data_IF_774465943425
#
_entry.id   IF_774465943425
#
_cell.length_a   1.000
_cell.length_b   1.000
_cell.length_c   1.000
_cell.angle_alpha   90.00
_cell.angle_beta   90.00
_cell.angle_gamma   90.00
#
_symmetry.space_group_name_H-M   'P 1'
#
loop_
_entity.id
_entity.type
_entity.pdbx_description
1 polymer ?
#
# COMPACT_ATOMS: atom_id res chain seq x y z
N UNK A 1 -21.76 -6.46 4.70
CA UNK A 1 -21.20 -6.17 3.09
C UNK A 1 -19.97 -4.65 3.81
N UNK A 2 -19.20 -4.88 3.24
CA UNK A 2 -17.92 -4.07 3.76
C UNK A 2 -18.50 -2.56 2.75
N UNK A 3 -18.27 -1.45 3.18
CA UNK A 3 -18.54 -0.08 2.78
C UNK A 3 -17.55 -0.02 2.32
N UNK A 4 -17.04 0.37 1.20
CA UNK A 4 -15.75 0.30 0.52
C UNK A 4 -15.91 2.33 0.07
N UNK A 5 -14.89 2.84 0.16
CA UNK A 5 -14.52 4.67 0.04
C UNK A 5 -14.56 4.71 -1.21
N UNK A 6 -14.50 3.94 -1.98
CA UNK A 6 -14.65 4.40 -3.35
C UNK A 6 -15.35 3.21 -4.20
N UNK A 7 -16.49 3.38 -5.01
CA UNK A 7 -16.67 2.50 -6.00
C UNK A 7 -15.92 2.34 -7.47
N UNK A 8 -15.50 0.70 -7.94
CA UNK A 8 -14.78 0.82 -8.96
C UNK A 8 -15.93 1.27 -10.41
N UNK A 9 -15.48 1.87 -11.41
CA UNK A 9 -16.34 1.93 -12.59
C UNK A 9 -16.72 0.81 -13.29
N UNK A 10 -15.71 -0.20 -13.11
CA UNK A 10 -16.18 -1.73 -13.73
C UNK A 10 -15.90 -2.43 -12.85
N UNK A 11 -17.19 -3.15 -11.70
CA UNK A 11 -17.42 -4.27 -11.08
C UNK A 11 -16.68 -5.28 -11.46
N UNK A 12 -17.10 -5.69 -12.88
CA UNK A 12 -16.51 -7.15 -13.37
C UNK A 12 -15.66 -7.60 -14.16
N UNK A 13 -14.53 -6.38 -13.86
CA UNK A 13 -13.07 -6.71 -13.68
C UNK A 13 -12.20 -6.10 -12.88
N UNK A 14 -13.06 -6.10 -11.71
CA UNK A 14 -12.19 -5.26 -10.61
C UNK A 14 -12.32 -5.93 -9.75
N UNK A 15 -11.19 -6.15 -8.95
CA UNK A 15 -11.46 -6.80 -7.50
C UNK A 15 -11.10 -5.89 -5.91
N UNK A 16 -11.72 -5.90 -4.86
CA UNK A 16 -11.75 -5.57 -4.07
C UNK A 16 -11.28 -6.21 -2.68
N UNK A 17 -10.64 -5.80 -1.86
CA UNK A 17 -9.68 -5.96 -0.80
C UNK A 17 -10.33 -5.01 0.48
N UNK A 18 -10.00 -5.63 1.77
CA UNK A 18 -10.02 -4.92 3.08
C UNK A 18 -9.22 -5.37 4.07
N UNK A 19 -8.58 -5.19 4.34
CA UNK A 19 -8.13 -5.36 6.08
C UNK A 19 -9.02 -4.93 6.73
N UNK A 20 -9.27 -5.04 8.16
CA UNK A 20 -10.10 -4.49 9.34
C UNK A 20 -8.93 -4.61 10.88
N UNK A 21 -8.81 -3.57 11.63
CA UNK A 21 -8.44 -3.86 12.98
C UNK A 21 -6.64 -4.27 12.77
N UNK A 22 -5.92 -4.08 11.93
CA UNK A 22 -4.40 -4.63 11.76
C UNK A 22 -3.89 -3.76 12.92
N UNK A 23 -3.09 -4.21 13.75
CA UNK A 23 -1.95 -3.80 14.59
C UNK A 23 -0.92 -3.03 13.71
N UNK A 24 -0.55 -2.10 13.33
CA UNK A 24 0.14 -1.72 12.08
C UNK A 24 0.28 -0.01 12.38
N UNK A 25 1.74 0.69 12.07
CA UNK A 25 1.99 2.13 11.92
C UNK A 25 0.92 2.55 11.41
N UNK A 26 -0.12 3.57 11.38
CA UNK A 26 -0.53 4.17 10.39
C UNK A 26 -0.34 4.92 9.21
N UNK A 27 1.15 5.66 10.01
CA UNK A 27 1.86 6.52 8.95
C UNK A 27 2.58 5.73 8.12
N UNK A 28 3.25 4.90 8.20
CA UNK A 28 3.87 3.97 7.71
C UNK A 28 3.59 3.53 6.71
N UNK A 29 2.30 2.68 6.65
CA UNK A 29 1.30 1.97 5.59
C UNK A 29 0.60 2.66 4.97
N UNK A 30 0.95 4.24 5.09
CA UNK A 30 0.09 5.32 4.56
C UNK A 30 0.93 5.63 3.02
N UNK A 31 2.38 5.30 3.55
CA UNK A 31 3.70 5.73 2.60
C UNK A 31 4.06 4.59 1.68
N UNK A 32 3.58 3.49 2.60
CA UNK A 32 4.01 1.95 1.67
C UNK A 32 2.99 1.83 0.94
N UNK A 33 1.55 1.82 0.32
CA UNK A 33 0.55 2.21 -0.37
C UNK A 33 0.69 3.09 -1.03
N UNK A 34 1.37 4.49 -0.61
CA UNK A 34 1.09 5.29 -2.02
C UNK A 34 2.29 4.80 -3.27
N UNK A 35 3.51 4.27 -2.51
CA UNK A 35 4.82 3.43 -3.02
C UNK A 35 4.55 2.48 -4.26
N UNK A 36 3.10 1.46 -3.76
CA UNK A 36 2.80 0.52 -4.29
C UNK A 36 1.48 1.27 -5.56
N UNK A 37 1.02 2.17 -5.56
CA UNK A 37 -0.01 2.49 -6.05
C UNK A 37 0.49 2.40 -7.94
N UNK A 38 -0.64 1.62 -8.67
CA UNK A 38 -0.63 2.06 -10.21
C UNK A 38 0.53 0.74 -10.27
N UNK A 39 1.11 0.21 -9.63
CA UNK A 39 2.52 -1.30 -10.11
C UNK A 39 1.49 -2.51 -10.49
N UNK A 40 1.94 -3.28 -11.50
CA UNK A 40 1.71 -4.78 -11.52
C UNK A 40 1.77 -5.49 -11.01
N UNK A 41 0.78 -6.42 -10.13
CA UNK A 41 0.48 -7.38 -9.05
C UNK A 41 2.39 -8.39 -8.88
N UNK A 42 2.47 -8.63 -9.56
CA UNK A 42 4.13 -9.05 -9.58
C UNK A 42 5.18 -8.69 -8.89
N UNK A 43 5.45 -6.78 -9.61
CA UNK A 43 6.20 -6.00 -9.50
C UNK A 43 5.99 -5.79 -7.84
N UNK A 44 4.45 -5.55 -7.51
CA UNK A 44 4.45 -4.72 -6.20
C UNK A 44 5.32 -6.13 -5.10
N UNK A 45 4.37 -7.57 -5.33
CA UNK A 45 5.31 -8.49 -4.58
C UNK A 45 6.65 -8.57 -4.73
N UNK A 46 7.19 -9.00 -5.72
CA UNK A 46 8.55 -8.51 -4.99
C UNK A 46 9.42 -7.22 -4.94
N UNK A 47 8.64 -5.99 -4.84
CA UNK A 47 8.99 -4.73 -4.63
C UNK A 47 8.79 -4.73 -2.61
N UNK A 48 7.81 -5.35 -2.38
CA UNK A 48 7.75 -5.55 -0.75
C UNK A 48 9.11 -6.30 -0.14
N UNK A 49 8.80 -7.49 -0.50
CA UNK A 49 10.03 -8.82 -0.33
C UNK A 49 11.48 -7.49 -0.33
N UNK A 50 11.87 -7.43 -1.39
CA UNK A 50 13.04 -6.82 -1.57
C UNK A 50 13.22 -5.33 -0.28
N UNK A 51 12.19 -4.78 -0.19
CA UNK A 51 11.93 -3.91 1.11
C UNK A 51 11.98 -4.42 2.64
N UNK A 52 11.47 -5.51 2.56
CA UNK A 52 11.65 -6.54 4.09
C UNK A 52 13.15 -6.81 4.24
N UNK A 53 13.85 -7.29 3.08
CA UNK A 53 15.45 -7.65 2.96
C UNK A 53 16.24 -5.94 2.89
N UNK A 54 15.73 -4.85 2.90
CA UNK A 54 16.20 -3.53 3.60
C UNK A 54 17.04 -3.35 2.23
N UNK A 55 16.78 -3.72 0.96
CA UNK A 55 17.54 -3.47 -0.53
C UNK A 55 17.02 -2.28 -0.88
N UNK A 56 15.80 -1.70 -0.92
CA UNK A 56 15.18 -1.32 -1.17
C UNK A 56 14.31 -0.11 -0.22
N UNK A 57 14.22 1.29 -0.24
CA UNK A 57 13.30 1.82 0.58
C UNK A 57 12.47 2.45 0.20
N UNK A 58 11.57 2.69 1.47
CA UNK A 58 9.96 3.60 1.10
C UNK A 58 10.59 4.92 1.51
N UNK A 59 9.98 5.66 0.14
CA UNK A 59 9.81 6.55 -0.03
C UNK A 59 8.84 7.79 0.98
N UNK A 60 8.97 8.35 2.11
CA UNK A 60 8.24 8.98 2.79
C UNK A 60 7.82 10.33 2.16
N UNK A 61 6.33 10.91 2.06
CA UNK A 61 5.87 12.47 1.14
C UNK A 61 5.51 12.93 2.11
N UNK A 62 4.52 12.25 2.97
CA UNK A 62 3.67 13.35 3.64
C UNK A 62 4.38 13.55 5.08
N UNK A 63 4.81 11.89 5.51
CA UNK A 63 5.24 12.06 7.03
C UNK A 63 6.62 12.33 7.06
N UNK A 64 7.26 12.91 6.76
CA UNK A 64 8.58 13.50 6.92
C UNK A 64 9.54 13.77 7.35
N UNK A 65 8.95 14.76 9.03
CA UNK A 65 9.29 15.68 9.87
C UNK A 65 9.83 14.92 10.78
N UNK A 66 11.52 14.64 10.39
CA UNK A 66 12.27 13.55 11.15
C UNK A 66 12.35 11.64 10.86
N UNK A 67 12.26 11.64 9.40
CA UNK A 67 12.48 10.15 8.75
C UNK A 67 13.74 10.39 8.56
N UNK A 68 14.59 9.41 8.58
CA UNK A 68 16.08 8.90 8.45
C UNK A 68 16.77 8.66 9.69
#
# INVERSE_FOLDING_TARGET
>A
MVKYSRDPSKPTKSSEAMGQNLRVHFKNTRETSFAIRKLPLVKAKRYLKVVIAHKQAIPFRRFCRGVG
#
